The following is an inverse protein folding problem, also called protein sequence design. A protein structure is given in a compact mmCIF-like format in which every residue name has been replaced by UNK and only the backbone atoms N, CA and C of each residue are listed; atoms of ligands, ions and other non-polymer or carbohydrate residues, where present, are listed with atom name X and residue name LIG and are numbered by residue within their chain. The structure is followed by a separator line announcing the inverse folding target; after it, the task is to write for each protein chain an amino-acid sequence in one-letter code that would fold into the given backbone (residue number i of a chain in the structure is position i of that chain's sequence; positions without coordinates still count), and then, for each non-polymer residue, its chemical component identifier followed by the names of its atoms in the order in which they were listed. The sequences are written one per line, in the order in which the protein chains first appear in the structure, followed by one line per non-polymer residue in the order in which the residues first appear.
data_IF_285520156567
#
_entry.id   IF_285520156567
#
_cell.length_a   1.000
_cell.length_b   1.000
_cell.length_c   1.000
_cell.angle_alpha   90.00
_cell.angle_beta   90.00
_cell.angle_gamma   90.00
#
_symmetry.space_group_name_H-M   'P 1'
#
loop_
_entity.id
_entity.type
_entity.pdbx_description
1 polymer ?
#
# COMPACT_ATOMS: atom_id res chain seq x y z
N UNK A 1 14.56 -40.69 0.94
CA UNK A 1 15.10 -39.75 0.29
C UNK A 1 14.51 -38.57 1.60
N UNK A 2 14.76 -38.12 2.71
CA UNK A 2 14.18 -37.57 3.81
C UNK A 2 14.49 -35.84 3.29
N UNK A 3 13.66 -35.04 3.31
CA UNK A 3 13.87 -33.78 2.97
C UNK A 3 13.56 -32.94 4.37
N UNK A 4 14.89 -32.49 5.01
CA UNK A 4 14.49 -31.46 6.50
C UNK A 4 13.53 -30.18 6.01
N UNK A 5 12.33 -30.33 6.39
CA UNK A 5 11.07 -29.35 6.23
C UNK A 5 11.17 -28.25 7.26
N UNK A 6 12.10 -26.74 6.13
CA UNK A 6 12.02 -25.79 7.16
C UNK A 6 11.08 -25.68 8.20
N UNK A 7 11.79 -25.44 9.15
CA UNK A 7 11.49 -24.67 10.62
C UNK A 7 11.16 -23.72 10.31
N UNK A 8 9.75 -23.52 10.18
CA UNK A 8 8.86 -21.97 10.22
C UNK A 8 8.79 -21.37 11.97
N UNK A 9 9.76 -20.39 12.08
CA UNK A 9 10.04 -20.10 13.07
C UNK A 9 8.80 -18.85 13.26
N UNK A 10 7.20 -19.81 14.04
CA UNK A 10 6.47 -18.89 13.93
C UNK A 10 6.56 -17.52 14.74
N UNK A 11 6.72 -16.31 14.75
CA UNK A 11 6.48 -15.15 15.60
C UNK A 11 6.31 -14.77 16.86
N UNK A 12 7.39 -14.96 17.48
CA UNK A 12 7.28 -14.75 19.50
C UNK A 12 6.64 -13.74 19.48
N UNK A 13 5.95 -13.76 20.09
CA UNK A 13 5.21 -11.92 20.53
C UNK A 13 5.95 -11.90 21.36
N UNK A 14 6.57 -10.45 21.17
CA UNK A 14 6.95 -9.95 22.07
C UNK A 14 6.45 -9.06 23.30
N UNK A 15 6.46 -9.53 24.45
CA UNK A 15 6.08 -9.16 25.96
C UNK A 15 5.96 -7.62 25.72
N UNK A 16 4.91 -7.36 26.17
CA UNK A 16 4.54 -5.78 26.43
C UNK A 16 5.53 -5.34 27.34
N UNK A 17 6.72 -4.51 26.75
CA UNK A 17 7.57 -3.56 27.34
C UNK A 17 6.53 -2.83 28.52
N UNK A 18 7.17 -3.00 29.66
CA UNK A 18 5.83 -1.80 30.56
C UNK A 18 6.15 -0.57 29.94
N UNK A 19 4.83 0.22 29.37
CA UNK A 19 5.57 1.72 28.29
C UNK A 19 5.26 2.58 28.82
N UNK A 20 5.91 3.14 29.23
CA UNK A 20 6.13 4.59 29.65
C UNK A 20 4.48 5.41 29.51
N UNK A 21 3.97 6.49 29.22
CA UNK A 21 2.52 6.91 29.09
C UNK A 21 3.15 7.39 27.77
N UNK A 22 1.63 7.07 26.88
CA UNK A 22 2.77 7.24 25.83
C UNK A 22 1.87 8.70 24.81
N UNK A 23 1.32 9.53 25.99
CA UNK A 23 0.81 10.89 25.78
C UNK A 23 2.18 11.72 26.32
N UNK A 24 2.53 12.52 25.55
CA UNK A 24 3.26 13.95 26.58
C UNK A 24 2.16 15.07 26.06
N UNK A 25 2.58 16.37 26.85
CA UNK A 25 1.95 17.50 26.85
C UNK A 25 2.90 17.98 25.70
N UNK A 26 2.30 19.35 25.33
CA UNK A 26 2.65 20.04 23.98
C UNK A 26 3.99 20.69 24.53
N UNK A 27 4.34 21.04 25.87
CA UNK A 27 5.43 22.06 26.45
C UNK A 27 6.36 20.78 26.15
N UNK A 28 6.11 19.69 26.70
CA UNK A 28 6.97 18.56 27.16
C UNK A 28 7.37 18.01 25.64
N UNK A 29 6.66 17.96 24.65
CA UNK A 29 7.32 17.57 23.29
C UNK A 29 7.49 18.89 22.73
N UNK A 30 7.47 20.38 22.86
CA UNK A 30 8.71 21.11 22.39
C UNK A 30 10.13 21.02 22.75
N UNK A 31 10.45 20.58 24.24
CA UNK A 31 11.56 20.58 24.96
C UNK A 31 12.23 19.09 24.10
N UNK A 32 11.88 18.57 24.29
CA UNK A 32 12.08 16.90 23.49
C UNK A 32 12.87 17.25 22.42
N UNK A 33 12.20 18.21 21.39
CA UNK A 33 12.29 18.42 20.25
C UNK A 33 13.52 19.23 20.28
N UNK A 34 13.67 20.25 20.96
CA UNK A 34 14.85 21.10 20.67
C UNK A 34 16.21 20.67 21.48
N UNK A 35 15.98 19.67 22.28
CA UNK A 35 16.78 18.66 23.27
C UNK A 35 17.47 17.52 22.27
N UNK A 36 16.79 17.66 21.11
CA UNK A 36 16.73 16.34 20.33
C UNK A 36 16.87 14.71 21.23
N UNK A 37 15.91 14.93 22.39
CA UNK A 37 15.64 13.67 22.72
C UNK A 37 14.44 13.19 22.16
N UNK A 38 14.40 11.51 22.55
CA UNK A 38 13.44 10.59 22.24
C UNK A 38 12.31 11.16 23.15
N UNK A 39 10.98 10.60 22.22
CA UNK A 39 9.83 10.80 22.90
C UNK A 39 9.55 8.98 23.65
N UNK A 40 8.94 9.61 25.05
CA UNK A 40 8.92 8.02 25.75
C UNK A 40 7.55 7.62 25.20
N UNK A 41 7.66 6.29 25.31
CA UNK A 41 6.51 5.33 24.96
C UNK A 41 6.37 5.16 23.22
N UNK A 42 7.90 6.04 22.43
CA UNK A 42 7.63 5.67 21.18
C UNK A 42 8.46 4.60 21.24
N UNK A 43 7.90 3.40 20.48
CA UNK A 43 8.60 2.29 20.28
C UNK A 43 9.18 2.20 18.51
N UNK A 44 10.59 2.49 18.24
CA UNK A 44 11.12 2.05 16.77
C UNK A 44 10.78 0.58 16.54
N UNK A 45 10.00 0.39 15.60
CA UNK A 45 9.63 -1.18 15.31
C UNK A 45 11.05 -1.80 14.03
N UNK A 46 11.62 -2.19 14.33
CA UNK A 46 12.29 -2.97 13.60
C UNK A 46 11.72 -3.57 12.07
N UNK A 47 11.67 -2.60 11.11
CA UNK A 47 11.11 -2.86 10.29
C UNK A 47 12.05 -2.97 8.87
N UNK A 48 11.99 -4.05 8.63
CA UNK A 48 12.85 -4.67 7.61
C UNK A 48 12.23 -5.12 6.36
N UNK A 49 12.77 -3.96 4.63
CA UNK A 49 11.81 -4.28 3.54
C UNK A 49 12.04 -5.63 3.26
N UNK A 50 10.87 -6.43 2.54
CA UNK A 50 10.43 -7.74 2.23
C UNK A 50 11.03 -7.90 0.87
N UNK A 51 11.48 -6.53 0.03
CA UNK A 51 11.37 -6.40 -1.63
C UNK A 51 10.67 -7.51 -2.41
N UNK A 52 9.28 -7.67 -1.60
CA UNK A 52 8.22 -8.32 -2.75
C UNK A 52 7.61 -7.52 -3.39
N UNK A 53 6.75 -7.93 -4.73
CA UNK A 53 5.97 -7.14 -4.97
C UNK A 53 4.49 -6.90 -4.12
N UNK A 54 4.01 -5.53 -4.08
CA UNK A 54 2.72 -5.25 -3.02
C UNK A 54 1.76 -6.05 -3.33
N UNK A 55 1.07 -6.73 -2.21
CA UNK A 55 -0.45 -7.08 -2.74
C UNK A 55 -1.32 -6.41 -3.38
N UNK A 56 -2.10 -6.22 -4.81
CA UNK A 56 -2.68 -5.81 -4.65
C UNK A 56 -4.18 -5.42 -4.14
N UNK A 57 -4.54 -4.44 -3.97
CA UNK A 57 -5.60 -4.26 -3.30
C UNK A 57 -6.82 -5.13 -3.94
N UNK A 58 -7.96 -6.26 -3.42
CA UNK A 58 -8.75 -6.76 -3.58
C UNK A 58 -10.51 -5.83 -3.41
N UNK A 59 -10.07 -5.06 -2.65
CA UNK A 59 -10.96 -3.82 -2.09
C UNK A 59 -11.39 -3.12 -3.13
N UNK A 60 -12.58 -3.08 -3.19
CA UNK A 60 -13.14 -2.08 -4.71
C UNK A 60 -13.12 -0.47 -4.05
N UNK A 61 -12.28 0.00 -4.95
CA UNK A 61 -11.93 1.36 -4.38
C UNK A 61 -13.03 2.57 -4.77
N UNK A 62 -13.18 3.16 -3.78
CA UNK A 62 -14.01 4.18 -3.46
C UNK A 62 -13.14 5.54 -4.55
N UNK A 63 -14.06 6.13 -5.45
CA UNK A 63 -13.50 7.32 -6.30
C UNK A 63 -13.43 8.41 -4.97
N UNK A 64 -12.43 9.47 -5.31
CA UNK A 64 -12.44 10.61 -4.25
C UNK A 64 -13.32 11.54 -5.18
N UNK A 65 -14.04 12.65 -4.59
CA UNK A 65 -15.09 13.10 -5.22
C UNK A 65 -15.05 13.98 -6.24
N UNK A 66 -13.36 14.19 -5.77
CA UNK A 66 -12.79 14.89 -7.64
C UNK A 66 -11.93 14.45 -8.76
N UNK A 67 -12.70 12.87 -8.34
CA UNK A 67 -12.39 11.63 -9.69
C UNK A 67 -13.53 12.02 -10.22
N UNK A 68 -14.85 11.83 -9.80
CA UNK A 68 -16.32 11.89 -10.48
C UNK A 68 -16.76 12.72 -11.14
N UNK A 69 -15.82 14.50 -11.28
CA UNK A 69 -15.98 15.59 -12.52
C UNK A 69 -15.43 14.99 -13.80
N UNK A 70 -14.46 14.05 -13.94
CA UNK A 70 -13.97 13.56 -15.17
C UNK A 70 -14.55 12.36 -15.81
N UNK A 71 -15.41 11.87 -15.14
CA UNK A 71 -16.32 10.10 -15.96
C UNK A 71 -17.42 10.61 -16.79
N UNK A 72 -17.72 11.46 -17.67
CA UNK A 72 -18.85 11.91 -18.30
C UNK A 72 -18.29 11.69 -19.69
N UNK A 73 -16.99 11.51 -20.25
CA UNK A 73 -16.72 11.82 -21.36
C UNK A 73 -15.49 10.51 -22.07
N UNK A 74 -15.87 8.70 -21.47
CA UNK A 74 -15.32 7.66 -22.34
C UNK A 74 -16.14 7.16 -22.91
N UNK A 75 -16.43 7.18 -24.57
CA UNK A 75 -17.52 6.97 -25.44
C UNK A 75 -16.66 5.64 -25.89
N UNK A 76 -16.73 4.14 -24.54
CA UNK A 76 -15.88 2.81 -24.82
C UNK A 76 -16.41 1.67 -24.77
N UNK A 77 -17.53 1.77 -24.87
CA UNK A 77 -18.87 0.62 -25.12
C UNK A 77 -19.73 0.49 -26.12
N UNK A 78 -19.66 1.40 -27.03
CA UNK A 78 -20.77 1.27 -28.08
C UNK A 78 -19.71 1.00 -29.62
N UNK A 79 -19.24 0.04 -29.77
CA UNK A 79 -18.86 -0.89 -31.43
C UNK A 79 -18.52 -1.90 -31.24
N UNK A 80 -19.68 -2.77 -30.89
CA UNK A 80 -19.59 -4.35 -31.06
C UNK A 80 -20.33 -4.39 -31.78
N UNK A 81 -20.10 -4.75 -33.12
CA UNK A 81 -20.57 -4.67 -34.59
C UNK A 81 -20.62 -4.17 -35.48
N UNK A 82 -19.86 -4.44 -36.35
CA UNK A 82 -19.84 -4.24 -37.97
C UNK A 82 -18.71 -5.18 -38.69
N UNK A 83 -18.58 -5.91 -39.47
CA UNK A 83 -17.78 -6.79 -40.12
C UNK A 83 -17.12 -6.11 -41.35
N UNK A 84 -15.35 -6.13 -41.14
CA UNK A 84 -14.65 -6.40 -42.33
C UNK A 84 -15.11 -6.74 -43.55
N UNK A 85 -14.90 -5.82 -44.80
CA UNK A 85 -15.06 -6.54 -46.33
C UNK A 85 -13.34 -6.37 -46.50
N UNK A 86 -13.08 -7.03 -47.67
CA UNK A 86 -11.67 -7.20 -48.02
C UNK A 86 -10.81 -6.04 -48.80
N UNK A 87 -9.39 -6.37 -48.62
CA UNK A 87 -8.70 -5.76 -49.59
C UNK A 87 -8.71 -5.41 -50.89
N UNK A 88 -8.94 -4.29 -51.85
CA UNK A 88 -8.05 -4.51 -53.08
C UNK A 88 -6.94 -3.38 -53.13
N UNK A 89 -5.94 -3.90 -53.53
CA UNK A 89 -4.82 -3.44 -54.69
C UNK A 89 -5.09 -2.18 -55.33
N UNK A 90 -4.13 -1.16 -54.93
CA UNK A 90 -2.50 -1.07 -55.59
C UNK A 90 -2.69 -0.99 -56.94
N UNK A 91 -2.08 0.12 -57.43
CA UNK A 91 -1.30 0.28 -58.14
C UNK A 91 -1.94 1.00 -59.65
N UNK A 92 -1.78 2.12 -59.98
CA UNK A 92 -2.22 3.08 -61.20
C UNK A 92 -2.17 4.44 -60.97
#
# INVERSE_FOLDING_TARGET
MERPGSSSSCGRPLKPTESAPASVTLAQLLYLVQHGQKLPGLEKRHITATHGDPTASQLPRRPKPWEAAGSANSPSAAAALEPLPPASQTLG
#
